data_IF_165833084583
#
_entry.id   IF_165833084583
#
_cell.length_a   1.000
_cell.length_b   1.000
_cell.length_c   1.000
_cell.angle_alpha   90.00
_cell.angle_beta   90.00
_cell.angle_gamma   90.00
#
_symmetry.space_group_name_H-M   'P 1'
#
loop_
_entity.id
_entity.type
_entity.pdbx_description
1 polymer ?
#
# COMPACT_ATOMS: atom_id res chain seq x y z
N UNK A 1 25.46 -21.07 3.11
CA UNK A 1 26.08 -20.95 4.07
C UNK A 1 27.13 -20.39 4.98
N UNK A 2 28.55 -19.73 4.39
CA UNK A 2 28.67 -18.57 4.76
C UNK A 2 28.31 -17.56 5.38
N UNK A 3 27.25 -17.20 4.71
CA UNK A 3 27.13 -16.05 5.56
C UNK A 3 26.29 -16.06 7.00
N UNK A 4 25.81 -17.32 6.72
CA UNK A 4 24.93 -17.37 8.12
C UNK A 4 26.40 -17.37 9.38
N UNK A 5 26.93 -18.24 8.73
CA UNK A 5 28.42 -18.16 9.91
C UNK A 5 29.30 -16.80 10.45
N UNK A 6 29.02 -16.37 9.20
CA UNK A 6 29.68 -14.53 9.62
C UNK A 6 28.41 -14.11 10.72
N UNK A 7 27.20 -14.42 10.31
CA UNK A 7 25.80 -13.22 11.38
C UNK A 7 25.63 -13.87 12.68
N UNK A 8 25.90 -15.07 12.86
CA UNK A 8 26.46 -15.95 14.26
C UNK A 8 27.56 -15.80 14.86
N UNK A 9 28.42 -15.27 14.37
CA UNK A 9 30.07 -14.89 14.59
C UNK A 9 29.47 -13.25 15.31
N UNK A 10 29.40 -12.56 14.20
CA UNK A 10 29.28 -11.45 14.60
C UNK A 10 28.25 -11.67 16.05
N UNK A 11 27.26 -12.03 16.11
CA UNK A 11 25.67 -11.70 17.07
C UNK A 11 26.76 -12.45 18.53
N UNK A 12 27.40 -14.07 18.48
CA UNK A 12 28.47 -13.72 19.69
C UNK A 12 29.63 -12.92 19.86
N UNK A 13 30.20 -12.08 18.69
CA UNK A 13 31.34 -11.36 19.38
C UNK A 13 30.13 -10.41 20.48
N UNK A 14 29.28 -9.60 19.61
CA UNK A 14 28.51 -8.26 20.52
C UNK A 14 27.82 -9.03 21.62
N UNK A 15 26.99 -10.03 22.10
CA UNK A 15 26.88 -10.59 23.03
C UNK A 15 28.19 -11.10 24.11
N UNK A 16 29.07 -11.23 24.00
CA UNK A 16 30.43 -11.16 25.12
C UNK A 16 30.71 -10.11 24.77
N UNK A 17 30.64 -9.58 24.33
CA UNK A 17 31.36 -8.12 24.56
C UNK A 17 30.77 -6.94 25.13
N UNK A 18 30.71 -6.43 26.36
CA UNK A 18 29.63 -5.60 26.97
C UNK A 18 29.89 -4.19 26.10
N UNK A 19 30.97 -3.67 25.63
CA UNK A 19 31.14 -2.22 24.84
C UNK A 19 30.18 -2.48 23.71
N UNK A 20 30.43 -3.51 22.90
CA UNK A 20 29.91 -3.96 21.65
C UNK A 20 28.54 -4.41 21.83
N UNK A 21 27.82 -4.39 22.94
CA UNK A 21 26.97 -4.91 22.67
C UNK A 21 26.14 -3.20 23.31
N UNK A 22 26.66 -2.84 24.01
CA UNK A 22 26.30 -1.42 24.69
C UNK A 22 26.18 -0.10 23.00
N UNK A 23 27.22 -0.24 22.57
CA UNK A 23 27.26 0.76 21.15
C UNK A 23 25.74 0.04 19.96
N UNK A 24 26.33 -1.50 19.95
CA UNK A 24 25.05 -2.28 19.34
C UNK A 24 23.18 -1.71 19.54
N UNK A 25 23.25 -1.57 20.96
CA UNK A 25 21.81 -0.88 21.33
C UNK A 25 21.59 0.57 20.94
N UNK A 26 22.64 1.25 21.45
CA UNK A 26 22.67 2.87 20.77
C UNK A 26 22.27 3.07 19.46
N UNK A 27 23.06 2.25 19.08
CA UNK A 27 22.81 2.77 17.06
C UNK A 27 21.57 2.28 16.43
N UNK A 28 21.01 0.59 17.43
CA UNK A 28 19.42 0.26 16.92
C UNK A 28 18.90 1.01 17.65
N UNK A 29 18.59 1.63 18.92
CA UNK A 29 17.69 2.63 19.54
C UNK A 29 18.08 4.22 18.38
N UNK A 30 18.73 4.82 17.90
CA UNK A 30 18.87 5.65 17.25
C UNK A 30 18.55 5.86 15.79
N UNK A 31 18.76 4.09 15.35
CA UNK A 31 18.20 4.00 14.17
C UNK A 31 16.38 3.49 14.30
N UNK A 32 16.08 3.26 14.97
CA UNK A 32 14.64 2.99 15.67
C UNK A 32 13.81 4.39 15.95
N UNK A 33 14.51 5.19 16.60
CA UNK A 33 14.23 6.97 16.56
C UNK A 33 14.32 7.26 15.37
N UNK A 34 15.40 7.36 15.09
CA UNK A 34 14.92 7.97 13.28
C UNK A 34 13.95 7.49 12.24
N UNK A 35 13.43 6.40 12.34
CA UNK A 35 12.43 5.55 11.43
C UNK A 35 11.58 5.84 11.96
N UNK A 36 10.68 5.73 13.54
CA UNK A 36 9.42 6.07 14.13
C UNK A 36 9.54 7.49 13.91
N UNK A 37 10.16 9.03 14.26
CA UNK A 37 9.75 10.05 14.02
C UNK A 37 10.43 11.07 13.11
N UNK A 38 10.94 10.29 12.49
CA UNK A 38 11.46 11.10 11.19
C UNK A 38 10.94 10.32 9.54
N UNK A 39 11.29 9.52 9.23
CA UNK A 39 11.67 8.44 8.04
C UNK A 39 9.65 8.52 8.29
N UNK A 40 9.11 7.85 9.06
CA UNK A 40 7.75 7.49 8.43
C UNK A 40 7.04 8.94 8.23
N UNK A 41 7.20 9.93 8.56
CA UNK A 41 5.97 11.38 9.00
C UNK A 41 6.81 11.78 7.10
N UNK A 42 7.74 11.62 6.93
CA UNK A 42 8.71 11.92 5.26
C UNK A 42 7.87 11.28 4.23
N UNK A 43 7.00 10.27 4.59
CA UNK A 43 6.34 9.60 3.54
C UNK A 43 4.49 9.70 4.18
N UNK A 44 4.23 10.36 4.83
CA UNK A 44 3.08 10.81 4.91
C UNK A 44 2.13 11.99 4.84
N UNK A 45 1.52 12.53 4.18
CA UNK A 45 0.95 14.03 4.45
C UNK A 45 0.15 13.96 5.30
N UNK A 46 -0.43 13.90 5.88
CA UNK A 46 -1.74 13.70 7.02
C UNK A 46 -1.09 13.12 8.20
N UNK A 47 -0.10 12.55 8.20
CA UNK A 47 0.56 11.62 9.68
C UNK A 47 -0.12 10.17 9.15
N UNK A 48 0.26 9.75 9.95
CA UNK A 48 -0.07 7.64 9.74
C UNK A 48 -1.65 7.80 10.64
N UNK A 49 -2.11 7.31 9.96
CA UNK A 49 -3.31 6.62 10.27
C UNK A 49 -3.33 6.42 11.62
N UNK A 50 -4.21 5.96 12.44
CA UNK A 50 -4.35 5.33 13.74
C UNK A 50 -5.41 4.79 13.69
N UNK A 51 -5.53 3.89 14.59
CA UNK A 51 -6.84 2.95 15.33
C UNK A 51 -7.55 3.85 15.97
N UNK A 52 -9.02 3.89 15.95
CA UNK A 52 -9.87 5.03 16.62
C UNK A 52 -10.24 4.30 18.00
N UNK A 53 -9.74 2.86 18.06
CA UNK A 53 -9.87 2.11 19.35
C UNK A 53 -8.39 0.98 19.10
N UNK A 54 -8.21 0.87 20.85
CA UNK A 54 -7.27 -0.39 20.72
C UNK A 54 -7.80 -1.47 20.40
N UNK A 55 -8.50 -2.31 19.98
CA UNK A 55 -9.25 -3.25 19.64
C UNK A 55 -7.85 -3.89 18.95
N UNK A 56 -7.60 -5.57 19.42
CA UNK A 56 -6.77 -6.25 18.55
C UNK A 56 -7.33 -6.28 17.01
N UNK A 57 -8.10 -6.32 16.71
CA UNK A 57 -8.60 -6.47 15.25
C UNK A 57 -8.02 -4.85 14.30
N UNK A 58 -7.78 -3.88 15.30
CA UNK A 58 -7.37 -2.65 14.53
C UNK A 58 -5.60 -1.88 14.59
N UNK A 59 -4.79 -3.32 15.51
CA UNK A 59 -3.72 -3.38 15.21
C UNK A 59 -2.99 -3.48 14.34
N UNK A 60 -1.95 -2.37 13.82
CA UNK A 60 -0.90 -2.47 12.77
C UNK A 60 0.56 -2.43 13.52
N UNK A 61 1.06 -3.26 12.54
CA UNK A 61 2.61 -3.13 12.35
C UNK A 61 2.87 -2.40 11.09
N UNK A 62 4.01 -0.99 11.46
CA UNK A 62 4.61 -0.31 10.17
C UNK A 62 5.55 -0.45 9.79
N UNK A 63 5.43 -1.10 8.28
CA UNK A 63 5.77 -1.38 7.01
C UNK A 63 6.26 -0.51 6.22
N UNK A 64 7.65 0.66 6.04
CA UNK A 64 8.38 1.36 5.48
C UNK A 64 8.41 0.68 4.22
N UNK A 65 8.50 0.96 3.03
CA UNK A 65 9.36 0.44 2.21
C UNK A 65 9.59 1.73 0.83
N UNK A 66 10.44 1.85 -0.43
CA UNK A 66 10.98 2.77 -0.63
C UNK A 66 10.37 3.97 -0.89
N UNK A 67 9.15 3.53 -1.80
CA UNK A 67 7.97 4.63 -2.19
C UNK A 67 6.74 4.52 -1.14
N UNK A 68 6.66 3.87 -0.47
CA UNK A 68 4.96 3.58 0.30
C UNK A 68 5.54 2.85 1.93
N UNK A 69 4.17 2.79 2.35
CA UNK A 69 4.24 2.59 4.08
C UNK A 69 2.77 1.77 3.88
N UNK A 70 2.94 0.93 4.89
CA UNK A 70 1.84 0.18 5.03
C UNK A 70 1.64 -0.34 6.33
N UNK A 71 0.31 -0.19 7.34
CA UNK A 71 -0.04 -0.39 8.40
C UNK A 71 -0.63 -1.60 7.85
N UNK A 72 0.37 -3.15 8.69
CA UNK A 72 -0.16 -4.42 8.00
C UNK A 72 -1.15 -5.11 9.37
N UNK A 73 -1.92 -5.63 9.55
CA UNK A 73 -2.15 -6.61 10.68
C UNK A 73 -1.82 -8.32 10.13
N UNK A 74 -1.50 -9.12 11.08
CA UNK A 74 -1.42 -10.15 10.94
C UNK A 74 -2.33 -10.50 10.88
N UNK A 75 -3.01 -10.16 12.02
CA UNK A 75 -5.00 -11.21 12.13
C UNK A 75 -5.32 -11.19 11.47
N UNK A 76 -5.83 -9.97 10.47
CA UNK A 76 -6.52 -10.19 9.15
C UNK A 76 -6.00 -10.63 7.76
N UNK A 77 -4.35 -10.65 8.37
CA UNK A 77 -3.35 -11.21 6.72
C UNK A 77 -3.62 -10.13 5.46
N UNK A 78 -3.83 -8.86 6.31
CA UNK A 78 -4.21 -7.68 4.98
C UNK A 78 -3.60 -6.22 5.63
N UNK A 79 -3.00 -5.76 4.69
CA UNK A 79 -2.83 -4.14 5.06
C UNK A 79 -3.70 -3.61 5.17
N UNK A 80 -4.11 -2.76 6.62
CA UNK A 80 -5.30 -2.28 6.93
C UNK A 80 -5.19 -0.65 6.30
N UNK A 81 -4.08 -0.28 6.17
CA UNK A 81 -4.07 0.88 4.88
C UNK A 81 -2.50 0.66 4.66
N UNK A 82 -2.42 1.55 3.55
CA UNK A 82 -1.45 2.09 2.44
C UNK A 82 -1.09 3.41 2.51
N UNK A 83 0.13 4.00 2.04
CA UNK A 83 0.25 5.55 1.82
C UNK A 83 1.28 5.53 1.24
N UNK A 84 1.30 6.40 0.15
CA UNK A 84 2.26 6.47 -1.13
C UNK A 84 2.18 8.12 -2.36
N UNK A 85 3.09 8.43 -2.54
CA UNK A 85 2.80 9.86 -3.18
C UNK A 85 2.70 9.71 -4.33
N UNK A 86 2.06 10.42 -5.43
CA UNK A 86 2.40 10.56 -6.58
C UNK A 86 2.58 11.96 -6.77
N UNK A 87 3.27 12.16 -8.01
CA UNK A 87 3.79 13.24 -8.83
C UNK A 87 3.76 13.39 -10.23
N UNK A 88 3.75 14.23 -11.22
CA UNK A 88 3.63 14.34 -12.41
C UNK A 88 5.19 13.19 -12.95
N UNK A 89 4.90 12.12 -13.79
CA UNK A 89 6.17 11.45 -14.06
C UNK A 89 7.27 12.53 -14.71
N UNK A 90 8.59 12.00 -15.20
CA UNK A 90 9.22 12.73 -15.84
C UNK A 90 8.49 12.63 -17.42
N UNK A 91 9.83 13.28 -17.87
CA UNK A 91 9.08 12.87 -20.00
C UNK A 91 10.26 11.81 -20.21
N UNK A 92 11.45 11.30 -19.29
CA UNK A 92 11.83 10.23 -19.85
C UNK A 92 11.43 8.55 -18.66
N UNK A 93 10.19 9.25 -17.98
CA UNK A 93 9.80 7.73 -17.20
C UNK A 93 9.24 6.19 -18.68
N UNK A 94 9.64 5.65 -18.48
CA UNK A 94 9.37 4.18 -19.16
C UNK A 94 8.73 2.99 -18.19
N UNK A 95 7.86 2.87 -18.68
CA UNK A 95 6.90 1.55 -17.75
C UNK A 95 8.19 -0.09 -17.82
N UNK A 96 8.12 -0.26 -16.63
CA UNK A 96 9.18 -1.37 -16.38
C UNK A 96 8.46 -2.37 -16.29
N UNK A 97 9.01 -3.77 -16.81
CA UNK A 97 8.25 -5.67 -17.25
C UNK A 97 8.17 -5.13 -15.58
N UNK A 98 6.80 -5.79 -15.78
CA UNK A 98 6.41 -6.14 -14.50
C UNK A 98 6.75 -7.51 -13.69
N UNK A 99 7.30 -7.77 -12.59
CA UNK A 99 7.66 -8.78 -11.85
C UNK A 99 6.58 -10.25 -12.04
N UNK A 100 7.25 -11.25 -12.10
CA UNK A 100 6.64 -12.22 -12.90
C UNK A 100 5.85 -13.29 -11.04
N UNK A 101 6.25 -12.84 -10.10
CA UNK A 101 6.14 -13.32 -8.87
C UNK A 101 5.79 -12.59 -8.05
N UNK A 102 5.21 -12.70 -7.15
CA UNK A 102 4.49 -11.97 -5.73
C UNK A 102 5.65 -12.86 -4.58
N UNK A 103 6.44 -12.17 -3.72
CA UNK A 103 6.80 -12.77 -2.57
C UNK A 103 6.44 -12.41 -0.76
N UNK A 104 6.52 -13.67 -0.66
CA UNK A 104 6.06 -13.53 1.19
C UNK A 104 7.26 -12.44 1.71
N UNK A 105 6.18 -11.53 2.56
CA UNK A 105 7.26 -10.29 3.52
C UNK A 105 7.68 -11.20 4.61
N UNK A 106 9.08 -11.55 4.92
CA UNK A 106 9.70 -11.96 6.40
C UNK A 106 8.84 -11.15 7.50
N UNK A 107 8.71 -9.72 7.02
CA UNK A 107 8.07 -8.83 8.33
C UNK A 107 6.94 -9.67 8.71
N UNK A 108 6.02 -9.97 7.66
CA UNK A 108 4.86 -10.50 8.45
C UNK A 108 4.55 -12.04 9.25
N UNK A 109 4.19 -11.98 10.94
CA UNK A 109 4.45 -13.30 11.28
C UNK A 109 3.36 -14.44 10.80
N UNK A 110 2.68 -14.03 10.14
CA UNK A 110 1.10 -15.25 9.33
C UNK A 110 1.99 -15.98 8.33
N UNK A 111 3.31 -15.72 7.80
CA UNK A 111 3.99 -16.17 6.60
C UNK A 111 3.20 -16.47 5.62
N UNK A 112 2.37 -15.29 5.35
CA UNK A 112 1.47 -15.45 4.28
C UNK A 112 2.12 -15.42 2.87
N UNK A 113 2.25 -15.79 1.68
CA UNK A 113 2.95 -15.89 0.49
C UNK A 113 1.49 -16.45 -0.61
N UNK A 114 1.91 -16.19 -1.97
CA UNK A 114 1.37 -16.09 -2.91
C UNK A 114 0.14 -17.48 -3.28
N UNK A 115 0.80 -18.81 -2.42
CA UNK A 115 0.08 -20.14 -2.57
C UNK A 115 -1.56 -19.65 -1.81
N UNK A 116 -1.42 -18.92 -0.54
CA UNK A 116 -2.64 -18.78 -0.02
C UNK A 116 -3.79 -18.20 -0.81
N UNK A 117 -3.77 -17.28 -2.06
CA UNK A 117 -4.69 -16.56 -3.18
C UNK A 117 -4.78 -17.80 -4.37
N UNK A 118 -4.00 -19.21 -4.43
CA UNK A 118 -4.03 -20.06 -5.15
C UNK A 118 -5.52 -20.31 -5.88
N UNK A 119 -6.43 -21.15 -6.47
CA UNK A 119 -7.80 -21.40 -6.19
C UNK A 119 -8.39 -20.95 -4.93
N UNK A 120 -8.33 -19.74 -4.81
CA UNK A 120 -9.31 -18.76 -4.19
C UNK A 120 -10.27 -18.20 -4.50
N UNK A 121 -10.04 -18.10 -5.66
CA UNK A 121 -11.70 -17.26 -6.28
C UNK A 121 -11.28 -15.33 -6.45
N UNK A 122 -10.02 -14.39 -6.06
CA UNK A 122 -9.93 -13.78 -5.38
C UNK A 122 -8.26 -13.53 -6.46
N UNK A 123 -8.02 -11.85 -6.67
CA UNK A 123 -6.84 -12.19 -7.35
C UNK A 123 -5.69 -11.77 -6.28
N UNK A 124 -5.23 -11.12 -6.21
CA UNK A 124 -3.73 -10.48 -5.61
C UNK A 124 -3.65 -9.50 -5.82
N UNK A 125 -5.01 -8.75 -5.19
CA UNK A 125 -4.78 -6.77 -5.13
C UNK A 125 -4.46 -5.89 -4.76
N UNK A 126 -3.57 -4.98 -5.31
CA UNK A 126 -2.80 -4.31 -5.19
C UNK A 126 -3.24 -2.87 -4.40
N UNK A 127 -2.91 -3.01 -3.09
CA UNK A 127 -2.94 -1.23 -2.48
C UNK A 127 -2.11 -0.39 -3.02
N UNK A 128 -0.43 -0.43 -3.15
CA UNK A 128 -0.02 0.58 -3.27
C UNK A 128 0.43 0.14 -5.23
N UNK A 129 -0.19 0.89 -6.35
CA UNK A 129 -0.80 0.35 -7.74
C UNK A 129 1.10 0.02 -8.16
N UNK A 130 1.22 -1.16 -8.53
CA UNK A 130 2.80 -1.24 -9.17
C UNK A 130 3.29 -0.37 -10.20
N UNK A 131 1.77 -0.10 -11.32
CA UNK A 131 2.49 0.95 -13.03
C UNK A 131 2.96 2.58 -11.91
N UNK A 132 2.02 3.18 -11.14
CA UNK A 132 2.42 4.26 -10.62
C UNK A 132 3.49 4.67 -10.21
N UNK A 133 3.53 3.46 -9.07
CA UNK A 133 4.91 3.09 -8.24
C UNK A 133 6.00 2.64 -8.93
N UNK A 134 6.48 1.83 -10.23
CA UNK A 134 7.04 1.79 -11.01
C UNK A 134 7.92 2.33 -12.20
N UNK A 135 6.75 3.46 -12.03
CA UNK A 135 7.45 4.51 -13.38
C UNK A 135 7.75 5.89 -12.44
N UNK A 136 7.01 6.26 -11.01
CA UNK A 136 7.79 6.90 -10.56
C UNK A 136 9.11 6.72 -9.36
N UNK A 137 9.32 5.85 -9.16
CA UNK A 137 10.16 5.07 -8.30
C UNK A 137 11.01 3.99 -8.51
N UNK A 138 11.02 3.49 -9.96
CA UNK A 138 11.96 2.85 -10.47
C UNK A 138 11.79 1.32 -9.88
N UNK A 139 12.66 0.54 -10.09
CA UNK A 139 12.87 -0.79 -10.39
C UNK A 139 12.48 -1.56 -8.99
N UNK A 140 13.37 -1.31 -7.72
CA UNK A 140 13.69 -1.56 -6.28
C UNK A 140 11.89 -0.95 -5.73
N UNK A 141 11.41 -0.12 -6.19
CA UNK A 141 9.88 0.34 -5.37
C UNK A 141 9.34 -0.75 -5.97
N UNK A 142 9.40 -0.89 -7.65
CA UNK A 142 8.37 -1.58 -8.17
C UNK A 142 8.39 -3.48 -7.39
N UNK A 143 9.40 -3.94 -7.26
CA UNK A 143 9.81 -5.06 -6.07
C UNK A 143 9.36 -5.74 -5.28
N UNK A 144 9.44 -3.47 -4.44
CA UNK A 144 8.31 -3.87 -3.02
C UNK A 144 6.61 -3.86 -3.29
N UNK A 145 6.32 -3.19 -4.36
CA UNK A 145 4.98 -3.60 -4.35
C UNK A 145 4.16 -4.93 -4.74
N UNK A 146 5.39 -5.56 -5.11
CA UNK A 146 4.46 -7.50 -5.35
C UNK A 146 5.16 -7.95 -3.96
N UNK A 147 5.53 -7.70 -2.28
CA UNK A 147 5.54 -8.30 -1.25
C UNK A 147 4.16 -8.45 -0.65
N UNK A 148 3.79 -9.68 -0.04
CA UNK A 148 3.01 -9.84 0.33
C UNK A 148 1.92 -9.02 0.94
N UNK A 149 2.05 -8.35 1.76
CA UNK A 149 2.22 -7.13 2.76
C UNK A 149 1.60 -5.87 2.16
N UNK A 150 1.19 -6.07 1.20
CA UNK A 150 0.80 -4.75 -0.13
C UNK A 150 0.01 -5.55 -0.92
N UNK A 151 -0.71 -6.76 -0.30
CA UNK A 151 -1.77 -7.16 -1.21
C UNK A 151 -2.75 -7.68 -0.31
N UNK A 152 -4.61 -7.38 -1.05
CA UNK A 152 -5.32 -8.12 -0.47
C UNK A 152 -6.35 -8.98 -1.06
N UNK A 153 -6.97 -9.68 -0.84
CA UNK A 153 -8.11 -10.53 -2.28
C UNK A 153 -9.40 -9.31 -2.83
N UNK A 154 -9.31 -9.15 -3.81
CA UNK A 154 -9.79 -8.31 -4.50
C UNK A 154 -10.54 -9.70 -5.67
N UNK A 155 -12.31 -9.35 -6.02
CA UNK A 155 -12.81 -10.09 -6.91
C UNK A 155 -12.23 -9.71 -8.37
N UNK A 156 -11.85 -10.46 -9.17
CA UNK A 156 -11.24 -9.66 -10.82
C UNK A 156 -11.98 -9.29 -11.19
N UNK A 157 -13.60 -8.93 -11.28
CA UNK A 157 -14.43 -8.02 -11.63
C UNK A 157 -14.29 -6.55 -11.31
N UNK A 158 -13.67 -6.87 -9.66
CA UNK A 158 -13.15 -5.09 -8.95
C UNK A 158 -11.83 -5.23 -9.47
N UNK A 159 -10.95 -5.80 -9.35
CA UNK A 159 -9.20 -5.36 -9.54
C UNK A 159 -9.16 -4.93 -10.78
N UNK A 160 -9.35 -6.00 -11.71
CA UNK A 160 -9.06 -5.83 -13.07
C UNK A 160 -9.71 -4.94 -13.96
N UNK A 161 -10.35 -4.13 -13.49
CA UNK A 161 -11.63 -2.83 -14.03
C UNK A 161 -11.87 -1.48 -13.66
N UNK A 162 -12.42 -1.87 -11.98
CA UNK A 162 -12.74 -0.63 -11.43
C UNK A 162 -11.52 0.11 -10.89
N UNK A 163 -10.93 -0.99 -10.58
CA UNK A 163 -9.72 -0.61 -9.46
C UNK A 163 -8.51 0.06 -10.13
N UNK A 164 -8.16 -0.47 -11.42
CA UNK A 164 -7.68 -0.30 -12.38
C UNK A 164 -7.73 0.83 -12.94
N UNK A 165 -8.99 1.41 -13.27
CA UNK A 165 -9.02 2.62 -13.53
C UNK A 165 -9.10 3.76 -12.62
N UNK A 166 -9.49 3.14 -11.00
CA UNK A 166 -8.96 4.47 -10.24
C UNK A 166 -7.64 4.67 -10.54
N UNK A 167 -6.66 3.43 -10.62
CA UNK A 167 -4.93 3.72 -10.70
C UNK A 167 -4.34 4.26 -12.13
N UNK A 168 -5.77 4.20 -12.88
CA UNK A 168 -5.00 5.17 -14.46
C UNK A 168 -5.84 6.22 -13.92
N UNK A 169 -6.51 6.68 -13.24
CA UNK A 169 -7.04 8.28 -13.17
C UNK A 169 -6.01 8.78 -12.08
N UNK A 170 -5.55 7.82 -11.13
CA UNK A 170 -4.37 8.54 -10.24
C UNK A 170 -3.18 9.33 -11.25
N UNK A 171 -2.98 8.25 -11.77
CA UNK A 171 -1.52 8.71 -12.66
C UNK A 171 -1.77 9.43 -13.47
N UNK A 172 -2.53 9.68 -14.70
CA UNK A 172 -2.95 10.29 -15.40
C UNK A 172 -3.39 11.78 -15.45
N UNK A 173 -4.67 11.77 -14.33
CA UNK A 173 -5.36 12.94 -13.94
C UNK A 173 -4.74 14.04 -13.27
N UNK A 174 -4.84 13.28 -12.00
CA UNK A 174 -4.72 13.64 -10.69
C UNK A 174 -3.23 14.06 -11.02
N UNK A 175 -1.95 13.39 -11.16
CA UNK A 175 -0.59 13.95 -11.26
C UNK A 175 -0.68 15.42 -12.68
N UNK A 176 -1.61 15.46 -13.68
CA UNK A 176 -1.37 16.37 -14.12
C UNK A 176 -1.97 17.90 -13.41
N UNK A 177 -2.67 17.74 -12.94
CA UNK A 177 -3.28 18.92 -12.21
C UNK A 177 -2.75 19.10 -10.58
N UNK A 178 -2.27 18.26 -10.22
CA UNK A 178 -1.50 18.96 -8.79
C UNK A 178 -0.84 18.46 -8.78
N UNK A 179 0.25 19.19 -8.41
CA UNK A 179 2.29 19.45 -8.11
C UNK A 179 2.11 18.32 -7.19
N UNK A 180 1.30 17.52 -5.98
CA UNK A 180 2.02 16.13 -5.52
C UNK A 180 0.39 15.41 -5.24
N UNK A 181 0.07 14.57 -5.12
CA UNK A 181 -1.37 13.69 -4.46
C UNK A 181 -0.78 12.56 -3.88
N UNK A 182 -1.13 12.67 -2.40
CA UNK A 182 -0.87 11.78 -1.49
C UNK A 182 -2.40 10.81 -1.53
N UNK A 183 -2.13 9.53 -1.26
CA UNK A 183 -2.78 8.76 -1.70
C UNK A 183 -3.03 7.90 -0.36
N UNK A 184 -4.13 7.48 0.28
CA UNK A 184 -4.01 6.45 1.51
C UNK A 184 -5.73 6.05 0.93
N UNK A 185 -5.10 4.37 0.96
CA UNK A 185 -5.64 3.22 0.47
C UNK A 185 -6.06 2.04 1.78
N UNK A 186 -7.35 1.24 1.53
CA UNK A 186 -6.98 0.00 1.97
C UNK A 186 -8.38 -0.66 2.05
N UNK A 187 -8.63 -2.04 2.33
CA UNK A 187 -9.43 -2.83 2.92
C UNK A 187 -10.57 -2.11 4.22
N UNK A 188 -11.99 -2.58 3.59
CA UNK A 188 -12.62 -2.01 4.91
C UNK A 188 -13.30 -3.80 5.12
N UNK A 189 -13.82 -4.22 6.38
CA UNK A 189 -13.94 -5.61 6.87
C UNK A 189 -15.28 -4.90 7.61
N UNK A 190 -16.16 -5.85 6.87
CA UNK A 190 -17.68 -5.60 8.48
C UNK A 190 -17.71 -6.67 9.53
N UNK A 191 -18.74 -6.98 10.51
CA UNK A 191 -18.83 -7.95 11.42
C UNK A 191 -18.35 -9.51 11.10
N UNK A 192 -18.81 -9.56 9.87
CA UNK A 192 -18.97 -11.24 9.20
C UNK A 192 -17.28 -11.17 8.65
N UNK A 193 -16.30 -12.06 9.57
CA UNK A 193 -14.92 -11.95 9.40
C UNK A 193 -15.49 -13.55 8.46
N UNK A 194 -14.45 -13.34 7.24
CA UNK A 194 -15.08 -14.34 5.94
C UNK A 194 -13.36 -14.49 5.94
N UNK A 195 -12.66 -15.95 5.76
CA UNK A 195 -11.61 -15.65 4.81
C UNK A 195 -11.57 -16.17 3.31
N UNK A 196 -10.46 -16.49 3.07
CA UNK A 196 -9.87 -17.33 1.93
C UNK A 196 -9.99 -18.82 2.05
N UNK A 197 -10.58 -19.56 1.09
CA UNK A 197 -10.81 -20.75 1.12
C UNK A 197 -9.54 -21.56 1.11
N UNK A 198 -8.94 -20.97 0.41
CA UNK A 198 -7.08 -20.86 0.51
C UNK A 198 -6.54 -21.09 1.77
N UNK A 199 -6.86 -19.81 2.57
CA UNK A 199 -6.01 -19.83 3.93
C UNK A 199 -6.69 -18.74 5.29
N UNK A 200 -6.73 -19.93 6.49
CA UNK A 200 -7.47 -19.46 7.42
C UNK A 200 -7.06 -17.97 7.86
N UNK A 201 -5.98 -17.68 7.38
CA UNK A 201 -5.45 -15.99 7.70
C UNK A 201 -5.69 -15.06 7.35
N UNK A 202 -6.14 -14.84 6.06
CA UNK A 202 -6.33 -13.99 5.37
C UNK A 202 -7.78 -13.97 4.91
N UNK A 203 -8.16 -12.73 5.60
CA UNK A 203 -9.48 -12.33 5.56
C UNK A 203 -9.85 -11.83 4.30
N UNK A 204 -11.51 -11.62 3.91
CA UNK A 204 -11.81 -11.38 3.21
C UNK A 204 -12.27 -9.61 2.88
N UNK A 205 -11.77 -9.12 2.92
CA UNK A 205 -12.28 -7.25 2.93
C UNK A 205 -14.10 -7.02 2.06
N UNK A 206 -14.91 -6.14 2.66
CA UNK A 206 -15.60 -6.35 2.43
C UNK A 206 -16.17 -5.02 0.91
N UNK A 207 -15.53 -4.50 1.14
CA UNK A 207 -14.58 -3.13 0.33
C UNK A 207 -13.44 -2.42 0.47
N UNK A 208 -13.01 -1.54 -0.37
CA UNK A 208 -11.73 -1.06 -0.31
C UNK A 208 -12.32 1.07 -0.60
N UNK A 209 -11.44 1.32 0.53
CA UNK A 209 -11.36 3.02 0.31
C UNK A 209 -9.93 3.53 -0.81
N UNK A 210 -10.21 4.40 -0.79
CA UNK A 210 -8.94 5.51 -1.42
C UNK A 210 -9.10 6.94 -1.64
N UNK A 211 -8.60 7.60 -0.19
CA UNK A 211 -8.63 9.17 -0.18
C UNK A 211 -7.59 9.77 -0.52
N UNK A 212 -7.84 10.82 -1.63
CA UNK A 212 -6.96 11.56 -2.39
C UNK A 212 -6.86 13.05 -1.47
N UNK A 213 -5.08 13.24 -1.53
CA UNK A 213 -5.18 14.55 -0.81
C UNK A 213 -4.30 15.04 -2.03
N UNK A 214 -4.72 16.14 -3.20
CA UNK A 214 -4.09 17.14 -4.00
C UNK A 214 -3.79 18.10 -3.69
N UNK A 215 -1.96 18.63 -3.56
CA UNK A 215 -2.33 19.55 -3.55
C UNK A 215 -1.59 21.03 -4.49
N UNK A 216 -2.24 21.60 -5.01
CA UNK A 216 -2.32 22.87 -5.70
C UNK A 216 -1.10 23.42 -6.19
N UNK A 217 -0.07 24.02 -6.77
CA UNK A 217 0.79 24.68 -7.23
C UNK A 217 0.81 25.73 -6.06
N UNK A 218 -0.54 26.22 -6.20
CA UNK A 218 -0.82 27.48 -4.55
C UNK A 218 -0.96 26.89 -3.18
N UNK A 219 -0.73 25.49 -3.12
CA UNK A 219 -0.51 24.98 -1.53
C UNK A 219 -1.99 24.83 -1.02
N UNK A 220 -3.19 25.11 -2.00
CA UNK A 220 -4.30 24.68 -1.75
C UNK A 220 -4.49 23.18 -2.07
N UNK A 221 -4.82 22.39 -0.52
CA UNK A 221 -5.02 21.09 -0.40
C UNK A 221 -6.71 20.49 -1.47
N UNK A 222 -7.13 19.45 -2.67
CA UNK A 222 -8.05 18.85 -2.55
C UNK A 222 -8.68 17.83 -2.32
N UNK A 223 -9.31 17.67 -1.28
CA UNK A 223 -9.92 15.79 -1.20
C UNK A 223 -10.79 15.42 -2.04
N UNK A 224 -10.67 14.30 -2.42
CA UNK A 224 -11.42 13.38 -2.62
C UNK A 224 -11.49 12.00 -1.58
N UNK A 225 -12.36 11.53 -1.58
CA UNK A 225 -12.48 10.14 -1.07
C UNK A 225 -13.87 9.38 -2.02
N UNK A 226 -13.42 7.68 -2.02
CA UNK A 226 -14.12 6.93 -2.57
C UNK A 226 -13.92 5.56 -1.76
N UNK A 227 -15.13 4.78 -1.87
CA UNK A 227 -15.25 3.40 -1.05
C UNK A 227 -16.11 2.83 -2.11
N UNK A 228 -15.45 1.22 -2.71
CA UNK A 228 -15.89 0.72 -3.73
C UNK A 228 -15.90 -0.57 -3.00
N UNK A 229 -17.15 -1.17 -2.89
CA UNK A 229 -17.66 -2.59 -2.45
C UNK A 229 -16.94 -3.33 -3.01
N UNK A 230 -16.67 -5.03 -2.67
CA UNK A 230 -15.88 -5.71 -3.24
C UNK A 230 -16.53 -6.38 -4.24
N UNK A 231 -18.29 -6.22 -4.36
CA UNK A 231 -19.06 -6.96 -5.33
C UNK A 231 -19.86 -5.67 -6.01
N UNK A 232 -18.37 -4.61 -6.30
CA UNK A 232 -18.98 -3.51 -7.42
C UNK A 232 -19.32 -4.01 -8.84
N UNK A 233 -19.64 -3.55 -9.67
CA UNK A 233 -19.80 -3.88 -10.95
C UNK A 233 -19.01 -3.51 -12.08
N UNK A 234 -18.28 -4.42 -13.09
CA UNK A 234 -17.17 -3.93 -13.74
C UNK A 234 -17.61 -2.35 -14.66
N UNK A 235 -18.95 -2.18 -14.85
CA UNK A 235 -19.40 -1.21 -15.65
C UNK A 235 -19.64 0.16 -14.71
N UNK A 236 -19.84 -0.14 -13.24
CA UNK A 236 -19.94 0.91 -12.43
C UNK A 236 -19.13 2.01 -12.76
N UNK A 237 -19.85 3.17 -12.56
CA UNK A 237 -19.36 4.61 -12.73
C UNK A 237 -18.89 5.15 -11.48
N UNK A 238 -17.13 5.40 -11.19
CA UNK A 238 -16.61 6.00 -10.22
C UNK A 238 -17.58 7.01 -9.61
N UNK A 239 -18.12 8.03 -9.51
CA UNK A 239 -18.95 8.88 -9.14
C UNK A 239 -19.80 8.36 -8.28
N UNK A 240 -20.29 7.32 -8.79
CA UNK A 240 -21.39 6.30 -7.60
C UNK A 240 -20.37 5.90 -5.95
N UNK A 241 -19.00 5.73 -6.21
CA UNK A 241 -18.67 5.33 -4.90
C UNK A 241 -17.79 6.78 -4.39
N UNK A 242 -17.93 7.41 -4.72
CA UNK A 242 -17.69 9.27 -4.27
C UNK A 242 -18.20 9.20 -2.69
N UNK A 243 -18.01 9.43 -1.69
CA UNK A 243 -18.23 9.99 -0.12
C UNK A 243 -17.60 11.67 0.12
N UNK A 244 -16.48 11.42 -0.59
CA UNK A 244 -16.02 13.05 0.30
C UNK A 244 -15.79 14.08 -1.57
N UNK A 245 -15.71 14.97 -2.22
CA UNK A 245 -15.39 15.26 -3.34
C UNK A 245 -15.33 17.09 -3.28
N UNK A 246 -14.36 17.24 -2.69
CA UNK A 246 -14.15 18.82 -2.56
C UNK A 246 -12.85 19.01 -3.75
N UNK A 247 -12.50 17.88 -4.59
CA UNK A 247 -11.90 18.13 -5.88
C UNK A 247 -13.02 17.93 -7.40
N UNK A 248 -13.77 18.90 -7.33
CA UNK A 248 -15.06 18.94 -8.08
C UNK A 248 -14.59 19.04 -9.45
N UNK A 249 -14.99 18.37 -10.42
CA UNK A 249 -14.28 18.75 -11.75
C UNK A 249 -13.02 17.84 -12.61
N UNK A 250 -12.13 16.70 -11.83
CA UNK A 250 -11.16 15.76 -12.24
C UNK A 250 -12.02 14.47 -13.04
N UNK A 251 -13.07 14.40 -12.31
CA UNK A 251 -13.73 12.82 -12.71
C UNK A 251 -14.48 12.93 -14.13
N UNK A 252 -14.93 14.50 -14.03
CA UNK A 252 -16.27 14.67 -15.07
C UNK A 252 -15.23 14.48 -16.27
N UNK A 253 -13.49 14.69 -16.79
CA UNK A 253 -13.17 15.13 -18.04
C UNK A 253 -12.95 14.06 -18.66
N UNK A 254 -12.73 12.78 -18.12
CA UNK A 254 -12.36 11.31 -18.66
C UNK A 254 -13.97 10.77 -19.79
N UNK A 255 -14.91 10.88 -18.87
CA UNK A 255 -15.89 10.06 -19.71
C UNK A 255 -16.24 10.96 -21.43
N UNK A 256 -15.69 11.98 -21.75
CA UNK A 256 -15.76 12.46 -23.12
C UNK A 256 -14.56 11.92 -24.34
N UNK A 257 -13.54 11.47 -23.79
CA UNK A 257 -12.20 10.55 -24.57
C UNK A 257 -12.36 8.90 -24.95
N UNK A 258 -13.96 8.40 -24.24
CA UNK A 258 -13.98 6.86 -24.63
C UNK A 258 -15.67 6.77 -25.70
N UNK A 259 -16.12 7.89 -26.45
CA UNK A 259 -16.75 8.17 -27.15
C UNK A 259 -16.41 8.45 -28.91
N UNK A 260 -15.12 8.18 -28.95
CA UNK A 260 -14.79 8.36 -30.49
C UNK A 260 -13.90 6.77 -30.97
#
# INVERSE_FOLDING_TARGET
MRRLNLISSILTFVIRNPKALLIALLVGGLSYSYEVFIARDTMAFAGIPKAMDNSIPTYTRIFRNSAYMVGYSDIKGNPLWVVYKLTPPSENASRLKRPENFNADWRNFGFIDSNDYTNSGYDRGHMAPNHAISLLYGKQAQIETFLMTNITPQKPSLNQKLWQRLEEIELESFTSKFKEVWVYTGPLFDEKITHLKSSRFVEIPDAFYKIYAGIEENGTIKVLAVIVPQNAKTNDRIEKYIVINEASGIIHHQNRRQCH
#
